data_IF_342880545283
#
_entry.id   IF_342880545283
#
_cell.length_a   1.000
_cell.length_b   1.000
_cell.length_c   1.000
_cell.angle_alpha   90.00
_cell.angle_beta   90.00
_cell.angle_gamma   90.00
#
_symmetry.space_group_name_H-M   'P 1'
#
loop_
_entity.id
_entity.type
_entity.pdbx_description
1 polymer ?
#
# COMPACT_ATOMS: atom_id res chain seq x y z
N UNK A 1 -59.99 36.53 -10.51
CA UNK A 1 -59.53 36.26 -8.79
C UNK A 1 -59.52 34.86 -8.42
N UNK A 2 -58.27 34.10 -7.94
CA UNK A 2 -58.06 32.67 -7.37
C UNK A 2 -57.08 31.67 -8.51
N UNK A 3 -56.42 32.01 -8.15
CA UNK A 3 -54.47 30.67 -8.00
C UNK A 3 -54.96 29.01 -8.11
N UNK A 4 -53.77 28.42 -8.30
CA UNK A 4 -53.61 27.67 -8.28
C UNK A 4 -53.60 26.42 -9.37
N UNK A 5 -52.93 25.66 -9.60
CA UNK A 5 -51.55 24.77 -9.36
C UNK A 5 -50.94 24.68 -10.66
N UNK A 6 -49.40 24.96 -10.00
CA UNK A 6 -48.27 23.71 -11.13
C UNK A 6 -48.09 22.94 -10.73
N UNK A 7 -47.92 21.96 -11.42
CA UNK A 7 -48.03 20.72 -11.28
C UNK A 7 -46.53 19.99 -12.19
N UNK A 8 -45.65 20.11 -11.25
CA UNK A 8 -44.66 19.13 -11.01
C UNK A 8 -44.64 17.87 -11.24
N UNK A 9 -44.46 17.66 -13.05
CA UNK A 9 -44.26 15.76 -12.93
C UNK A 9 -42.73 15.24 -13.41
N UNK A 10 -41.75 15.08 -12.68
CA UNK A 10 -40.38 14.62 -12.59
C UNK A 10 -40.84 12.94 -13.46
N UNK A 11 -40.51 12.50 -14.61
CA UNK A 11 -40.19 10.83 -14.79
C UNK A 11 -38.31 10.99 -15.90
N UNK A 12 -37.82 10.51 -14.71
CA UNK A 12 -36.59 9.60 -14.95
C UNK A 12 -36.82 8.59 -14.43
N UNK A 13 -36.83 7.50 -15.18
CA UNK A 13 -36.99 6.23 -14.69
C UNK A 13 -35.61 5.75 -14.97
N UNK A 14 -34.66 5.28 -14.03
CA UNK A 14 -33.69 5.03 -14.06
C UNK A 14 -33.51 3.38 -14.74
N UNK A 15 -32.08 3.52 -15.78
CA UNK A 15 -31.73 2.29 -16.10
C UNK A 15 -31.38 1.04 -15.29
N UNK A 16 -31.79 0.30 -14.91
CA UNK A 16 -31.55 -0.68 -14.42
C UNK A 16 -30.64 -1.43 -14.81
N UNK A 17 -29.32 -1.27 -14.27
CA UNK A 17 -27.96 -2.31 -14.80
C UNK A 17 -27.72 -3.15 -13.74
N UNK A 18 -27.63 -3.98 -13.65
CA UNK A 18 -27.41 -5.19 -12.79
C UNK A 18 -26.31 -5.05 -13.01
N UNK A 19 -25.06 -4.33 -12.22
CA UNK A 19 -23.88 -4.48 -12.16
C UNK A 19 -23.51 -6.03 -11.00
N UNK A 20 -23.57 -6.75 -11.83
CA UNK A 20 -22.78 -8.20 -11.15
C UNK A 20 -21.42 -8.12 -10.78
N UNK A 21 -21.64 -6.98 -9.40
CA UNK A 21 -19.83 -6.93 -8.43
C UNK A 21 -19.59 -8.44 -8.11
N UNK A 22 -18.49 -8.48 -8.92
CA UNK A 22 -17.48 -9.78 -9.17
C UNK A 22 -16.93 -9.14 -7.60
N UNK A 23 -17.23 -10.26 -6.35
CA UNK A 23 -16.22 -9.97 -5.16
C UNK A 23 -14.61 -10.05 -4.81
N UNK A 24 -14.16 -8.82 -5.01
CA UNK A 24 -12.82 -8.79 -5.01
C UNK A 24 -12.76 -9.57 -3.96
N UNK A 25 -11.17 -10.26 -4.33
CA UNK A 25 -10.89 -11.47 -3.04
C UNK A 25 -10.47 -10.95 -2.06
N UNK A 26 -11.25 -11.64 -1.11
CA UNK A 26 -11.36 -11.13 0.58
C UNK A 26 -10.07 -10.79 0.57
N UNK A 27 -9.81 -9.63 1.08
CA UNK A 27 -8.25 -9.32 1.71
C UNK A 27 -8.25 -9.56 3.05
N UNK A 28 -7.44 -10.71 3.31
CA UNK A 28 -6.94 -10.66 4.85
C UNK A 28 -6.64 -9.83 5.29
N UNK A 29 -7.68 -9.26 6.45
CA UNK A 29 -6.79 -8.07 7.13
C UNK A 29 -5.71 -8.48 7.72
N UNK A 30 -5.47 -7.02 8.12
CA UNK A 30 -3.82 -7.01 8.74
C UNK A 30 -4.02 -7.28 10.26
N UNK A 31 -3.19 -7.84 11.21
CA UNK A 31 -3.47 -8.22 12.21
C UNK A 31 -2.71 -6.94 13.03
N UNK A 32 -3.57 -5.83 13.09
CA UNK A 32 -3.13 -4.51 13.24
C UNK A 32 -2.85 -4.17 15.07
N UNK A 33 -3.75 -5.33 15.86
CA UNK A 33 -3.53 -4.89 17.02
C UNK A 33 -1.97 -5.68 17.58
N UNK A 34 -1.82 -6.83 17.03
CA UNK A 34 -0.62 -7.75 17.33
C UNK A 34 0.59 -6.26 16.83
N UNK A 35 0.84 -5.95 15.29
CA UNK A 35 1.83 -5.23 14.76
C UNK A 35 2.03 -3.71 15.51
N UNK A 36 0.92 -3.24 16.15
CA UNK A 36 0.96 -1.92 16.88
C UNK A 36 1.64 -2.15 18.17
N UNK A 37 1.62 -3.29 18.97
CA UNK A 37 2.85 -3.60 20.05
C UNK A 37 3.96 -3.66 19.70
N UNK A 38 4.52 -4.39 18.34
CA UNK A 38 6.26 -4.44 18.03
C UNK A 38 6.59 -3.02 18.56
N UNK A 39 8.27 -3.23 18.55
CA UNK A 39 8.87 -2.23 18.50
C UNK A 39 9.11 -1.72 16.87
N UNK A 40 9.50 -0.34 16.67
CA UNK A 40 9.67 0.23 15.46
C UNK A 40 11.23 0.18 15.55
N UNK A 41 11.96 -0.10 14.26
CA UNK A 41 13.28 0.01 14.20
C UNK A 41 13.39 0.90 12.80
N UNK A 42 14.45 1.66 13.05
CA UNK A 42 14.47 2.74 11.84
C UNK A 42 15.36 1.57 10.97
N UNK A 43 15.66 2.13 9.95
CA UNK A 43 16.82 1.37 8.62
C UNK A 43 18.39 1.81 9.18
N UNK A 44 18.86 0.56 8.91
CA UNK A 44 20.49 0.51 9.61
C UNK A 44 20.71 0.73 11.10
N UNK A 45 19.85 0.70 11.48
CA UNK A 45 19.67 0.08 13.30
C UNK A 45 20.25 -0.87 13.38
N UNK A 46 21.55 -1.44 14.79
CA UNK A 46 21.79 -2.41 15.16
C UNK A 46 20.21 -3.52 15.37
N UNK A 47 20.35 -4.69 14.84
CA UNK A 47 19.56 -5.75 14.97
C UNK A 47 19.00 -5.84 16.53
N UNK A 48 17.48 -6.07 16.83
CA UNK A 48 16.78 -6.20 18.15
C UNK A 48 16.74 -7.69 18.13
N UNK A 49 17.97 -8.24 18.31
CA UNK A 49 18.01 -9.22 18.62
C UNK A 49 16.87 -10.63 17.86
N UNK A 50 16.58 -11.43 18.28
CA UNK A 50 15.94 -12.46 17.68
C UNK A 50 13.70 -12.08 17.69
N UNK A 51 13.81 -11.14 18.14
CA UNK A 51 12.71 -10.26 18.39
C UNK A 51 11.58 -10.15 16.96
N UNK A 52 10.70 -10.24 17.20
CA UNK A 52 9.73 -9.38 15.58
C UNK A 52 9.60 -7.92 15.74
N UNK A 53 9.78 -7.06 14.90
CA UNK A 53 10.04 -5.85 14.94
C UNK A 53 9.00 -5.03 13.40
N UNK A 54 8.74 -3.79 13.52
CA UNK A 54 8.13 -3.10 12.27
C UNK A 54 9.49 -2.00 11.90
N UNK A 55 9.47 -2.43 10.41
CA UNK A 55 10.82 -1.73 9.70
C UNK A 55 10.43 -0.40 9.99
N UNK A 56 10.98 0.96 9.89
CA UNK A 56 10.63 2.64 9.86
C UNK A 56 12.10 3.00 8.90
N UNK A 57 11.21 3.40 7.67
CA UNK A 57 12.03 4.06 6.33
C UNK A 57 11.66 5.60 6.17
N UNK A 58 12.15 5.88 7.26
CA UNK A 58 12.05 7.53 7.16
C UNK A 58 11.72 8.00 5.76
N UNK A 59 10.42 8.85 5.86
CA UNK A 59 10.75 10.26 4.87
C UNK A 59 12.26 10.79 4.64
N UNK A 60 12.19 11.46 3.26
CA UNK A 60 13.37 11.85 2.44
C UNK A 60 15.18 11.43 3.08
N UNK A 61 14.73 10.19 3.80
CA UNK A 61 16.12 9.28 4.13
C UNK A 61 16.76 8.66 2.91
N UNK A 62 18.14 9.14 2.58
CA UNK A 62 18.37 8.23 1.07
C UNK A 62 18.87 6.64 2.05
N UNK A 63 17.97 5.93 0.79
CA UNK A 63 18.29 4.33 1.31
C UNK A 63 19.66 3.90 -0.05
N UNK A 64 20.41 3.21 0.21
CA UNK A 64 20.98 2.57 -0.69
C UNK A 64 20.53 1.54 -1.16
N UNK A 65 21.31 1.20 -2.44
CA UNK A 65 20.41 0.10 -3.56
C UNK A 65 21.51 -0.32 -3.77
N UNK A 66 21.44 -1.80 -3.64
CA UNK A 66 22.39 -2.57 -4.80
C UNK A 66 21.58 -3.43 -5.78
N UNK A 67 21.18 -3.46 -7.22
CA UNK A 67 20.77 -4.38 -8.17
C UNK A 67 21.88 -5.08 -8.88
N UNK A 68 21.67 -6.12 -8.31
CA UNK A 68 22.28 -7.10 -9.86
C UNK A 68 21.53 -8.17 -10.38
N UNK A 69 21.77 -7.69 -11.45
CA UNK A 69 21.17 -8.78 -12.80
C UNK A 69 22.50 -10.34 -12.89
N UNK A 70 22.12 -11.32 -13.65
CA UNK A 70 22.24 -12.17 -14.23
C UNK A 70 20.96 -12.76 -15.39
N UNK A 71 22.01 -12.95 -16.14
CA UNK A 71 20.92 -13.91 -17.24
C UNK A 71 22.02 -14.38 -18.82
N UNK A 72 21.61 -15.00 -19.50
CA UNK A 72 22.11 -15.59 -20.66
C UNK A 72 22.44 -14.39 -21.68
N UNK A 73 21.53 -13.55 -21.56
CA UNK A 73 21.04 -12.54 -22.36
C UNK A 73 22.39 -11.12 -22.50
N UNK A 74 22.79 -11.30 -20.51
CA UNK A 74 24.00 -10.36 -20.38
C UNK A 74 25.19 -11.19 -20.71
N UNK A 75 26.38 -10.63 -20.97
CA UNK A 75 27.70 -11.03 -20.69
C UNK A 75 28.35 -10.70 -19.90
N UNK A 76 27.46 -11.62 -18.74
CA UNK A 76 27.60 -11.31 -17.30
C UNK A 76 26.99 -11.01 -15.83
N UNK A 77 27.38 -11.11 -14.92
CA UNK A 77 26.69 -10.41 -13.66
C UNK A 77 26.76 -8.75 -13.98
N UNK A 78 25.50 -8.35 -14.21
CA UNK A 78 26.04 -6.69 -13.88
C UNK A 78 25.19 -5.78 -12.46
N UNK A 79 26.41 -5.19 -12.30
CA UNK A 79 25.95 -4.33 -10.69
C UNK A 79 25.31 -3.13 -11.03
N UNK A 80 24.54 -2.41 -10.34
CA UNK A 80 24.32 -1.03 -10.19
C UNK A 80 23.85 -0.48 -9.16
N UNK A 81 24.58 0.47 -8.51
CA UNK A 81 24.73 0.91 -6.78
C UNK A 81 23.99 2.67 -7.20
N UNK A 82 22.92 2.39 -6.29
CA UNK A 82 22.42 3.75 -6.05
C UNK A 82 21.53 4.18 -5.33
N UNK A 83 21.22 5.35 -4.86
CA UNK A 83 20.03 5.56 -3.70
C UNK A 83 18.55 6.20 -4.06
N UNK A 84 17.73 5.35 -2.96
CA UNK A 84 16.39 6.03 -3.28
C UNK A 84 15.99 6.74 -2.29
N UNK A 85 15.29 7.82 -2.43
CA UNK A 85 14.65 8.54 -1.42
C UNK A 85 13.27 8.73 -1.40
N UNK A 86 12.59 8.18 -0.41
CA UNK A 86 11.16 8.06 -0.10
C UNK A 86 10.46 9.65 0.53
N UNK A 87 8.87 9.77 -0.51
CA UNK A 87 8.58 10.96 0.04
C UNK A 87 7.56 10.87 1.13
N UNK A 88 7.68 9.65 1.77
CA UNK A 88 6.85 9.52 3.26
C UNK A 88 7.44 8.05 3.67
N UNK A 89 7.07 8.37 4.82
CA UNK A 89 7.39 7.20 5.73
C UNK A 89 7.01 5.93 5.38
N UNK A 90 7.32 4.86 5.49
CA UNK A 90 7.21 3.48 5.18
C UNK A 90 7.55 2.63 6.55
N UNK A 91 6.60 1.92 6.67
CA UNK A 91 6.19 0.69 7.89
C UNK A 91 6.49 -0.37 7.17
N UNK A 92 7.15 -1.52 7.87
CA UNK A 92 7.30 -2.77 6.94
C UNK A 92 6.82 -4.11 8.39
N UNK A 93 6.05 -4.75 8.01
CA UNK A 93 5.98 -6.42 8.60
C UNK A 93 5.74 -7.05 8.32
N UNK A 94 6.98 -7.88 8.05
CA UNK A 94 6.31 -9.42 7.04
C UNK A 94 6.26 -8.89 5.57
N UNK A 95 4.68 -9.46 5.41
CA UNK A 95 3.84 -8.87 3.98
C UNK A 95 3.29 -7.64 4.04
N UNK A 96 2.95 -7.07 4.86
CA UNK A 96 2.19 -5.75 5.06
C UNK A 96 3.62 -4.27 5.09
N UNK A 97 2.75 -3.40 4.41
CA UNK A 97 2.97 -2.11 4.07
C UNK A 97 2.30 -1.10 5.02
N UNK A 98 2.62 0.46 5.43
CA UNK A 98 2.07 1.56 6.03
C UNK A 98 2.61 2.32 6.36
N UNK A 99 1.88 3.52 5.68
CA UNK A 99 2.44 4.82 5.62
C UNK A 99 2.26 5.38 6.79
N UNK A 100 1.40 4.99 8.04
CA UNK A 100 0.61 5.80 8.94
C UNK A 100 0.51 5.21 10.37
N UNK A 101 1.37 4.18 9.89
CA UNK A 101 1.37 2.54 10.85
C UNK A 101 0.03 2.21 11.51
N UNK A 102 -0.60 2.37 11.06
CA UNK A 102 -2.24 2.04 11.55
C UNK A 102 -2.97 1.49 10.23
N UNK A 103 -2.96 2.18 9.03
CA UNK A 103 -3.49 1.37 7.52
C UNK A 103 -2.65 0.44 7.20
N UNK A 104 -2.94 -0.75 6.87
CA UNK A 104 -1.71 -1.75 6.47
C UNK A 104 -2.34 -2.25 5.42
N UNK A 105 -1.51 -2.68 4.08
CA UNK A 105 -1.93 -2.86 3.00
C UNK A 105 -0.77 -4.22 2.35
N UNK A 106 -1.01 -5.56 2.45
CA UNK A 106 0.08 -6.61 1.21
C UNK A 106 0.94 -6.01 0.46
N UNK A 107 1.84 -6.40 0.89
CA UNK A 107 2.66 -6.04 -0.57
C UNK A 107 2.37 -7.04 -1.41
N UNK A 108 2.16 -6.67 -3.01
CA UNK A 108 2.05 -6.92 -3.66
C UNK A 108 1.00 -6.78 -4.40
N UNK A 109 -0.17 -6.34 -3.73
CA UNK A 109 -1.51 -6.51 -4.24
C UNK A 109 -1.57 -5.14 -5.03
N UNK A 110 -1.21 -4.25 -4.94
CA UNK A 110 -1.44 -2.33 -5.77
C UNK A 110 -0.37 -2.18 -6.55
N UNK A 111 0.58 -3.08 -6.92
CA UNK A 111 2.00 -2.69 -7.60
C UNK A 111 1.39 -2.52 -9.25
N UNK A 112 0.13 -2.97 -9.68
CA UNK A 112 -0.31 -2.91 -10.98
C UNK A 112 -1.49 -1.63 -11.22
N UNK A 113 -1.39 -0.53 -10.84
CA UNK A 113 -1.89 0.72 -11.25
C UNK A 113 -1.02 1.59 -11.61
#
# INVERSE_FOLDING_TARGET
>A
MKKCIVGLALIVLFTAGCATTVPAPAAIPAPTDMISALPVVKIGSPPLGEGEFVLHIPANSPVPLKVTTRGSLLKGSQSLTGSLTFGRDIYIYKYWSSYDRKTWELQGVNSMQ
#
